data_IF_694583538028
#
_entry.id   IF_694583538028
#
_cell.length_a   1.000
_cell.length_b   1.000
_cell.length_c   1.000
_cell.angle_alpha   90.00
_cell.angle_beta   90.00
_cell.angle_gamma   90.00
#
_symmetry.space_group_name_H-M   'P 1'
#
loop_
_entity.id
_entity.type
_entity.pdbx_description
1 polymer ?
#
# COMPACT_ATOMS: atom_id res chain seq x y z
N UNK A 1 -2.82 24.66 -2.14
CA UNK A 1 -3.36 23.26 -3.11
C UNK A 1 -2.17 23.10 -2.87
N UNK A 2 -2.59 21.82 -1.78
CA UNK A 2 -0.77 20.84 -2.01
C UNK A 2 -0.53 20.01 -3.21
N UNK A 3 0.38 20.56 -3.82
CA UNK A 3 1.49 20.14 -4.76
C UNK A 3 2.15 19.12 -4.92
N UNK A 4 2.66 18.80 -3.58
CA UNK A 4 3.75 17.53 -3.29
C UNK A 4 3.76 17.03 -3.73
N UNK A 5 4.11 15.42 -4.02
CA UNK A 5 3.96 14.56 -4.70
C UNK A 5 2.78 14.17 -4.98
N UNK A 6 2.04 13.82 -4.14
CA UNK A 6 0.67 13.78 -4.92
C UNK A 6 -0.14 14.63 -5.86
N UNK A 7 0.39 15.76 -6.21
CA UNK A 7 0.63 16.56 -7.85
C UNK A 7 0.95 16.05 -8.67
N UNK A 8 1.75 14.70 -8.66
CA UNK A 8 2.64 14.45 -10.04
C UNK A 8 1.56 13.63 -10.71
N UNK A 9 1.94 12.94 -12.12
CA UNK A 9 0.81 12.34 -12.82
C UNK A 9 0.85 10.87 -12.33
N UNK A 10 -0.74 10.67 -12.38
CA UNK A 10 -0.92 9.20 -11.72
C UNK A 10 0.18 7.82 -12.01
N UNK A 11 0.73 7.75 -13.28
CA UNK A 11 1.35 6.70 -13.93
C UNK A 11 2.54 7.14 -12.52
N UNK A 12 3.42 8.13 -12.45
CA UNK A 12 4.29 8.03 -11.69
C UNK A 12 4.30 7.69 -10.55
N UNK A 13 3.33 8.28 -9.48
CA UNK A 13 2.61 8.04 -8.56
C UNK A 13 2.95 6.33 -8.29
N UNK A 14 2.03 5.54 -9.24
CA UNK A 14 1.38 4.23 -9.06
C UNK A 14 2.84 3.62 -9.19
N UNK A 15 3.81 3.77 -10.50
CA UNK A 15 4.52 3.40 -10.71
C UNK A 15 5.81 3.32 -9.19
N UNK A 16 5.66 4.16 -8.66
CA UNK A 16 6.44 4.19 -7.37
C UNK A 16 5.84 3.41 -6.50
N UNK A 17 4.45 3.66 -6.20
CA UNK A 17 4.29 2.74 -5.11
C UNK A 17 4.49 1.39 -5.50
N UNK A 18 4.59 0.72 -6.69
CA UNK A 18 4.55 -0.62 -6.94
C UNK A 18 5.58 -1.19 -7.08
N UNK A 19 6.95 -0.25 -7.00
CA UNK A 19 8.00 -0.48 -7.11
C UNK A 19 8.54 -0.28 -5.88
N UNK A 20 8.33 0.59 -4.97
CA UNK A 20 8.59 0.04 -3.07
C UNK A 20 7.82 -1.36 -2.68
N UNK A 21 6.26 -0.79 -3.01
CA UNK A 21 5.98 -2.62 -2.66
C UNK A 21 6.59 -3.46 -3.33
N UNK A 22 6.81 -3.85 -4.19
CA UNK A 22 7.46 -4.78 -4.71
C UNK A 22 8.97 -5.20 -4.42
N UNK A 23 9.76 -4.38 -3.95
CA UNK A 23 10.89 -4.47 -3.50
C UNK A 23 10.75 -4.76 -1.69
N UNK A 24 9.81 -3.82 -1.41
CA UNK A 24 9.79 -4.07 0.15
C UNK A 24 9.59 -5.90 0.44
N UNK A 25 8.97 -6.72 -0.58
CA UNK A 25 8.42 -7.90 -0.42
C UNK A 25 9.27 -8.79 -1.27
N UNK A 26 10.53 -8.37 -1.91
CA UNK A 26 11.87 -9.24 -2.58
C UNK A 26 12.69 -9.07 -1.39
N UNK A 27 13.21 -7.96 -1.05
CA UNK A 27 14.28 -7.91 -0.25
C UNK A 27 14.06 -7.86 1.34
N UNK A 28 14.67 -9.23 1.47
CA UNK A 28 14.74 -10.04 3.11
C UNK A 28 15.65 -9.35 3.82
N UNK A 29 16.10 -8.86 3.16
CA UNK A 29 17.34 -8.56 4.45
C UNK A 29 16.94 -7.15 5.35
N UNK A 30 17.52 -7.45 6.84
CA UNK A 30 16.59 -6.49 8.00
C UNK A 30 17.37 -5.31 7.34
N UNK A 31 18.47 -4.84 6.96
CA UNK A 31 18.70 -3.27 6.35
C UNK A 31 17.63 -3.00 5.76
N UNK A 32 17.49 -3.43 4.68
CA UNK A 32 15.97 -2.67 4.14
C UNK A 32 15.00 -2.74 4.43
N UNK A 33 14.49 -4.04 5.04
CA UNK A 33 13.32 -3.68 5.56
C UNK A 33 12.79 -2.32 6.57
N UNK A 34 14.34 -2.95 7.55
CA UNK A 34 13.96 -1.02 8.30
C UNK A 34 14.28 0.09 7.92
N UNK A 35 14.69 0.34 6.55
CA UNK A 35 14.74 1.74 6.00
C UNK A 35 13.22 1.72 5.31
N UNK A 36 12.86 0.91 4.74
CA UNK A 36 11.65 0.53 4.57
C UNK A 36 10.82 1.21 5.70
N UNK A 37 10.17 0.48 6.59
CA UNK A 37 9.58 1.12 7.34
C UNK A 37 9.87 2.18 8.48
N UNK A 38 11.04 2.57 8.57
CA UNK A 38 10.87 4.26 8.74
C UNK A 38 10.47 5.00 7.40
N UNK A 39 11.10 4.56 6.46
CA UNK A 39 10.32 6.14 5.33
C UNK A 39 8.92 5.72 5.27
N UNK A 40 8.69 4.50 5.21
CA UNK A 40 7.08 4.51 5.07
C UNK A 40 6.15 5.05 6.39
N UNK A 41 6.85 4.98 7.67
CA UNK A 41 6.03 5.62 8.94
C UNK A 41 6.01 7.43 8.99
N UNK A 42 7.52 7.27 7.90
CA UNK A 42 7.71 9.44 8.20
C UNK A 42 6.78 9.69 7.51
N UNK A 43 6.71 8.82 6.21
CA UNK A 43 5.96 9.43 4.79
C UNK A 43 4.46 9.56 5.37
N UNK A 44 3.84 8.23 5.70
CA UNK A 44 2.22 7.99 6.35
C UNK A 44 2.10 9.11 7.52
N UNK A 45 3.07 9.48 8.59
CA UNK A 45 2.58 10.34 8.98
C UNK A 45 2.90 11.88 8.84
N UNK A 46 3.64 12.15 7.65
CA UNK A 46 3.39 13.42 7.10
C UNK A 46 1.87 13.37 6.46
N UNK A 47 1.32 12.78 6.05
CA UNK A 47 0.25 12.48 4.84
C UNK A 47 -0.60 12.82 6.05
N UNK A 48 -1.21 12.00 7.12
CA UNK A 48 -2.09 11.74 8.05
C UNK A 48 -2.68 12.17 9.00
N UNK A 49 -1.16 12.83 9.66
CA UNK A 49 -1.10 13.57 11.26
C UNK A 49 -1.07 13.01 12.07
N UNK A 50 -2.59 13.96 12.60
CA UNK A 50 -3.03 13.04 14.04
C UNK A 50 -3.68 12.06 13.78
N UNK A 51 -4.20 11.65 12.49
CA UNK A 51 -5.22 10.23 12.24
C UNK A 51 -3.89 9.04 12.49
N UNK A 52 -2.87 9.37 11.12
CA UNK A 52 -1.88 8.68 11.38
C UNK A 52 -1.16 7.79 12.32
N UNK A 53 -0.82 8.70 13.21
CA UNK A 53 -0.56 8.52 14.65
C UNK A 53 -1.64 7.48 15.27
N UNK A 54 -2.59 7.72 15.36
CA UNK A 54 -3.59 6.82 15.96
C UNK A 54 -3.94 5.32 15.70
N UNK A 55 -3.37 5.72 14.53
CA UNK A 55 -3.30 4.39 13.45
C UNK A 55 -2.11 3.44 13.53
N UNK A 56 -1.18 4.41 13.60
CA UNK A 56 0.23 3.28 13.69
C UNK A 56 0.27 2.79 15.68
N UNK A 57 -0.09 3.55 16.24
CA UNK A 57 -0.27 3.08 17.89
C UNK A 57 -1.01 2.05 18.32
N UNK A 58 -2.13 2.04 17.70
CA UNK A 58 -3.77 1.34 17.72
C UNK A 58 -3.57 -0.01 17.01
N UNK A 59 -2.76 0.01 15.85
CA UNK A 59 -3.09 -0.87 14.73
C UNK A 59 -1.66 -1.70 14.14
N UNK A 60 -0.66 -1.10 14.27
CA UNK A 60 0.66 -1.16 13.31
C UNK A 60 0.98 -1.87 14.39
N UNK A 61 1.28 -1.38 15.46
CA UNK A 61 2.17 -1.89 16.58
C UNK A 61 1.99 -3.05 17.32
N UNK A 62 0.45 -2.80 18.09
CA UNK A 62 -0.02 -4.19 17.96
C UNK A 62 -0.19 -6.10 16.81
N UNK A 63 0.16 -5.00 15.79
CA UNK A 63 -0.05 -6.39 14.56
C UNK A 63 1.30 -6.80 14.22
N UNK A 64 2.31 -5.87 14.76
CA UNK A 64 3.64 -6.15 14.32
C UNK A 64 4.27 -7.34 15.34
N UNK A 65 4.13 -7.03 17.03
CA UNK A 65 4.04 -7.36 17.68
C UNK A 65 3.41 -9.37 17.70
N UNK A 66 1.95 -8.90 17.42
CA UNK A 66 0.81 -10.39 17.23
C UNK A 66 1.97 -11.06 16.25
N UNK A 67 2.74 -10.57 14.48
CA UNK A 67 3.35 -11.11 13.67
C UNK A 67 4.58 -12.27 14.15
N UNK A 68 5.48 -11.26 14.99
CA UNK A 68 6.17 -11.64 15.64
C UNK A 68 6.26 -12.78 16.65
N UNK A 69 5.20 -12.47 17.54
CA UNK A 69 4.90 -13.56 18.55
C UNK A 69 4.00 -15.20 17.83
N UNK A 70 3.10 -15.27 16.86
CA UNK A 70 2.79 -16.09 16.15
C UNK A 70 4.05 -16.77 15.65
N UNK A 71 4.71 -15.73 14.56
CA UNK A 71 5.35 -16.49 13.61
C UNK A 71 6.81 -17.51 14.85
N UNK A 72 7.19 -16.96 15.90
CA UNK A 72 8.11 -17.29 17.21
C UNK A 72 7.44 -18.47 17.55
N UNK A 73 6.20 -18.86 17.80
CA UNK A 73 5.73 -19.56 18.82
C UNK A 73 5.23 -21.00 17.45
N UNK A 74 4.65 -20.75 16.60
CA UNK A 74 4.32 -21.92 15.37
C UNK A 74 5.33 -22.25 14.39
N UNK A 75 6.52 -21.46 14.47
CA UNK A 75 7.77 -21.99 13.93
C UNK A 75 9.09 -22.31 14.55
N UNK A 76 9.49 -23.45 14.32
CA UNK A 76 10.47 -24.21 15.28
C UNK A 76 11.75 -23.95 14.72
N UNK A 77 11.93 -24.01 13.48
CA UNK A 77 13.24 -23.81 13.09
C UNK A 77 14.22 -23.02 13.55
N UNK A 78 15.80 -23.72 13.25
CA UNK A 78 16.55 -23.19 13.86
C UNK A 78 17.52 -24.26 15.00
N UNK A 79 19.04 -23.58 14.97
CA UNK A 79 19.41 -24.80 16.24
C UNK A 79 19.76 -24.09 17.77
N UNK A 80 19.39 -22.75 17.87
CA UNK A 80 19.76 -22.07 19.07
C UNK A 80 18.52 -22.47 19.76
N UNK A 81 17.99 -23.05 20.67
CA UNK A 81 17.25 -22.85 21.81
C UNK A 81 17.24 -21.96 23.06
N UNK A 82 16.48 -21.61 23.09
CA UNK A 82 16.34 -20.24 24.09
C UNK A 82 15.56 -20.62 25.41
N UNK A 83 14.51 -21.66 25.01
CA UNK A 83 13.40 -22.28 25.83
C UNK A 83 12.97 -23.48 25.24
N UNK A 84 12.58 -24.07 26.18
CA UNK A 84 11.25 -25.01 25.50
C UNK A 84 10.33 -25.13 26.03
N UNK A 85 9.14 -24.93 25.63
CA UNK A 85 8.03 -24.31 25.57
C UNK A 85 7.03 -25.95 26.31
N UNK A 86 5.70 -25.50 26.89
CA UNK A 86 5.43 -26.92 28.46
C UNK A 86 4.98 -27.49 26.93
N UNK A 87 4.69 -27.44 25.62
CA UNK A 87 4.27 -28.15 24.66
C UNK A 87 5.02 -29.17 23.60
N UNK A 88 6.53 -29.03 24.59
CA UNK A 88 7.49 -29.78 24.33
C UNK A 88 8.41 -28.85 22.64
N UNK A 89 8.03 -28.17 22.19
CA UNK A 89 8.60 -27.02 21.39
C UNK A 89 9.42 -26.14 21.63
N UNK A 90 10.63 -26.30 20.66
CA UNK A 90 11.95 -25.49 21.11
C UNK A 90 11.46 -24.19 20.90
N UNK A 91 11.69 -22.88 21.59
CA UNK A 91 11.70 -21.62 20.98
C UNK A 91 13.41 -21.46 20.58
N UNK A 92 13.13 -20.90 19.38
CA UNK A 92 14.53 -21.08 18.25
C UNK A 92 14.46 -18.97 18.75
N UNK A 93 16.03 -19.15 18.55
CA UNK A 93 16.57 -17.70 18.22
C UNK A 93 16.25 -17.65 16.89
N UNK A 94 16.71 -18.00 15.93
CA UNK A 94 16.43 -18.33 14.58
C UNK A 94 14.99 -17.56 13.84
N UNK A 95 13.46 -18.48 14.88
CA UNK A 95 12.74 -18.34 14.71
C UNK A 95 12.23 -16.93 15.16
N UNK A 96 12.54 -16.17 16.54
CA UNK A 96 12.38 -14.59 16.60
C UNK A 96 12.99 -13.59 15.72
N UNK A 97 13.95 -13.62 15.32
CA UNK A 97 14.77 -13.11 13.84
C UNK A 97 13.63 -13.26 12.87
N UNK A 98 13.39 -14.46 12.13
CA UNK A 98 12.06 -14.59 11.24
C UNK A 98 11.17 -13.82 11.52
N UNK A 99 10.41 -14.04 12.76
CA UNK A 99 9.00 -13.39 12.75
C UNK A 99 9.24 -11.66 12.92
N UNK A 100 10.53 -11.82 13.41
CA UNK A 100 10.79 -9.59 13.23
C UNK A 100 10.69 -9.17 11.99
N UNK A 101 11.54 -10.03 11.31
CA UNK A 101 11.62 -10.09 9.89
C UNK A 101 10.35 -9.92 9.28
N UNK A 102 9.99 -11.16 9.65
CA UNK A 102 8.50 -11.19 8.71
C UNK A 102 7.55 -9.92 9.09
N UNK A 103 7.35 -9.67 10.44
CA UNK A 103 6.50 -8.65 11.15
C UNK A 103 7.12 -7.28 10.28
N UNK A 104 8.48 -6.95 10.32
CA UNK A 104 8.12 -5.80 9.83
C UNK A 104 8.05 -5.95 8.12
N UNK A 105 8.36 -6.61 7.22
CA UNK A 105 8.16 -6.77 6.32
C UNK A 105 6.54 -6.43 5.69
N UNK A 106 5.69 -7.46 6.93
CA UNK A 106 4.26 -7.23 6.89
C UNK A 106 3.80 -5.62 6.99
N UNK A 107 4.05 -5.54 7.96
CA UNK A 107 3.85 -3.70 8.85
C UNK A 107 3.91 -2.77 7.58
N UNK A 108 5.42 -2.40 7.09
CA UNK A 108 5.86 -1.58 5.98
C UNK A 108 5.47 -2.11 4.97
N UNK A 109 4.66 -3.14 4.30
CA UNK A 109 3.69 -3.01 2.97
C UNK A 109 2.22 -2.69 3.73
N UNK A 110 1.90 -2.92 4.51
CA UNK A 110 0.43 -2.51 5.07
C UNK A 110 0.81 -0.24 5.21
N UNK A 111 1.61 -0.43 5.68
CA UNK A 111 2.12 1.57 5.53
C UNK A 111 2.48 1.88 4.86
N UNK A 112 2.98 1.29 3.39
CA UNK A 112 2.91 1.96 1.64
C UNK A 112 1.72 1.66 1.24
N UNK A 113 0.63 0.86 1.67
CA UNK A 113 -0.89 0.46 1.27
C UNK A 113 -1.53 1.75 1.56
N UNK A 114 -1.47 2.28 3.14
CA UNK A 114 -1.67 3.58 3.61
C UNK A 114 -1.51 4.53 2.97
N UNK A 115 -0.37 4.94 2.42
CA UNK A 115 0.23 5.80 1.77
C UNK A 115 -0.50 5.88 0.18
N UNK A 116 -0.42 5.11 -0.09
CA UNK A 116 -1.22 4.43 -1.94
C UNK A 116 -2.67 5.26 -1.47
N UNK A 117 -3.29 4.85 -0.93
CA UNK A 117 -4.46 5.02 -0.81
C UNK A 117 -4.50 6.66 -0.48
N UNK A 118 -3.93 7.18 0.45
CA UNK A 118 -4.12 8.97 0.41
C UNK A 118 -3.33 9.60 -0.61
N UNK A 119 -2.57 9.38 -1.71
CA UNK A 119 -1.90 10.02 -2.34
C UNK A 119 -2.84 9.53 -3.80
N UNK A 120 -2.88 8.31 -4.25
CA UNK A 120 -3.93 7.85 -5.15
C UNK A 120 -5.03 8.10 -4.95
N UNK A 121 -5.61 8.85 -5.80
CA UNK A 121 -7.09 8.65 -5.35
C UNK A 121 -8.07 8.17 -6.26
N UNK A 122 -9.38 7.88 -6.42
CA UNK A 122 -10.30 7.49 -6.50
C UNK A 122 -9.93 7.76 -8.86
N UNK A 123 -10.19 9.10 -9.07
CA UNK A 123 -9.67 9.84 -10.38
C UNK A 123 -8.79 10.05 -10.60
N UNK A 124 -7.42 9.17 -10.26
CA UNK A 124 -6.06 9.03 -10.62
C UNK A 124 -5.77 7.49 -11.36
N UNK A 125 -6.87 7.10 -10.52
CA UNK A 125 -7.17 5.40 -10.72
C UNK A 125 -7.66 5.27 -12.00
N UNK A 126 -8.93 6.04 -11.98
CA UNK A 126 -9.87 6.07 -12.75
C UNK A 126 -8.98 6.48 -14.72
N UNK A 127 -8.14 7.51 -14.25
CA UNK A 127 -7.42 7.98 -15.47
C UNK A 127 -6.19 6.87 -16.52
N UNK A 128 -5.63 5.72 -15.34
CA UNK A 128 -5.06 5.09 -15.68
C UNK A 128 -5.68 3.71 -16.40
N UNK A 129 -6.68 3.47 -15.63
CA UNK A 129 -7.46 2.32 -16.16
C UNK A 129 -8.27 3.14 -17.10
N UNK A 130 -8.37 4.52 -17.82
CA UNK A 130 -9.45 4.68 -18.96
C UNK A 130 -8.44 4.64 -20.07
N UNK A 131 -7.27 4.84 -20.00
CA UNK A 131 -6.39 4.53 -21.15
C UNK A 131 -6.34 2.93 -21.88
N UNK A 132 -6.24 1.96 -20.44
CA UNK A 132 -5.85 0.87 -20.82
C UNK A 132 -7.50 0.24 -21.76
N UNK A 133 -8.32 0.43 -20.50
CA UNK A 133 -9.99 -0.04 -20.29
C UNK A 133 -11.14 1.10 -20.96
N UNK A 134 -10.99 1.69 -21.80
CA UNK A 134 -12.41 2.38 -22.03
C UNK A 134 -13.17 2.13 -21.78
N UNK A 135 -14.30 1.11 -22.19
CA UNK A 135 -15.11 0.55 -22.05
C UNK A 135 -15.48 0.65 -20.06
N UNK A 136 -14.27 -0.64 -19.72
CA UNK A 136 -14.70 -0.80 -18.09
C UNK A 136 -14.18 0.14 -17.32
N UNK A 137 -13.49 1.19 -18.17
CA UNK A 137 -13.69 2.72 -16.83
C UNK A 137 -14.50 3.56 -16.63
N UNK A 138 -15.32 3.66 -17.81
CA UNK A 138 -16.70 4.42 -17.96
C UNK A 138 -17.84 3.24 -17.06
N UNK A 139 -17.86 1.89 -16.61
CA UNK A 139 -18.26 1.61 -15.95
C UNK A 139 -18.00 1.63 -14.58
N UNK A 140 -17.13 1.79 -14.22
CA UNK A 140 -16.48 1.87 -12.91
C UNK A 140 -16.47 2.98 -11.93
N UNK A 141 -16.58 3.89 -13.30
CA UNK A 141 -16.72 5.71 -13.05
C UNK A 141 -18.33 5.99 -12.89
N UNK A 142 -18.95 5.31 -13.43
CA UNK A 142 -21.33 4.80 -13.29
C UNK A 142 -20.81 4.40 -11.99
N UNK A 143 -20.57 3.20 -11.51
CA UNK A 143 -20.60 2.76 -10.25
C UNK A 143 -19.94 3.74 -9.15
N UNK A 144 -19.00 4.01 -9.40
CA UNK A 144 -18.52 4.75 -8.48
C UNK A 144 -19.45 6.29 -8.28
N UNK A 145 -20.33 6.54 -9.04
CA UNK A 145 -21.18 7.50 -8.98
C UNK A 145 -22.65 7.09 -8.22
N UNK A 146 -23.17 5.80 -8.82
CA UNK A 146 -23.93 5.09 -8.13
C UNK A 146 -23.82 4.75 -6.32
N UNK A 147 -22.96 4.44 -6.21
CA UNK A 147 -22.78 4.17 -4.61
C UNK A 147 -23.50 4.93 -3.56
N UNK A 148 -23.58 6.11 -4.19
CA UNK A 148 -23.78 7.18 -2.97
C UNK A 148 -24.85 7.53 -3.21
N UNK A 149 -25.91 7.64 -4.79
CA UNK A 149 -27.00 7.62 -4.80
C UNK A 149 -28.04 6.26 -4.62
N UNK A 150 -26.92 5.37 -4.14
CA UNK A 150 -28.42 3.99 -3.93
C UNK A 150 -28.29 4.22 -2.53
N UNK A 151 -27.03 4.79 -1.76
CA UNK A 151 -27.04 4.62 -0.06
C UNK A 151 -28.18 6.09 0.01
N UNK A 152 -28.55 6.89 -0.15
CA UNK A 152 -29.58 7.80 -0.55
C UNK A 152 -30.62 7.42 -0.29
N UNK A 153 -30.74 6.71 -1.94
CA UNK A 153 -32.28 6.07 -1.87
C UNK A 153 -32.89 5.04 -1.02
N UNK A 154 -31.53 3.77 -0.60
CA UNK A 154 -31.85 2.83 0.39
C UNK A 154 -32.23 3.73 1.88
N UNK A 155 -32.00 5.06 2.34
CA UNK A 155 -32.27 5.64 3.64
C UNK A 155 -34.11 5.87 3.28
N UNK A 156 -34.33 6.55 1.79
CA UNK A 156 -35.43 6.96 1.72
C UNK A 156 -36.60 5.74 2.15
N UNK A 157 -36.09 4.83 0.80
CA UNK A 157 -36.69 3.55 1.27
C UNK A 157 -37.13 2.96 2.77
N UNK A 158 -36.54 3.09 3.21
CA UNK A 158 -36.08 2.45 4.89
C UNK A 158 -36.84 3.60 5.58
N UNK A 159 -36.98 4.75 5.31
CA UNK A 159 -37.44 5.73 6.31
C UNK A 159 -38.86 5.89 5.76
N UNK A 160 -39.63 5.73 4.10
CA UNK A 160 -40.69 5.73 4.07
C UNK A 160 -41.38 4.82 4.36
N UNK A 161 -40.95 3.22 4.89
CA UNK A 161 -41.02 2.14 5.12
C UNK A 161 -41.58 2.38 6.76
N UNK A 162 -40.23 2.63 7.62
CA UNK A 162 -40.58 2.95 8.94
C UNK A 162 -41.47 3.61 9.21
N UNK A 163 -42.48 4.72 8.46
CA UNK A 163 -43.48 5.64 8.51
C UNK A 163 -44.28 5.23 8.08
N UNK A 164 -44.59 3.51 7.07
CA UNK A 164 -45.84 3.23 7.19
C UNK A 164 -45.73 1.70 8.54
N UNK A 165 -45.51 2.53 9.53
CA UNK A 165 -45.52 1.30 10.57
C UNK A 165 -44.76 -0.26 10.48
N UNK A 166 -43.88 -0.60 8.96
CA UNK A 166 -43.14 -1.99 8.22
C UNK A 166 -41.81 -2.22 9.24
N UNK A 167 -41.55 -1.21 9.32
CA UNK A 167 -40.09 -1.73 9.98
C UNK A 167 -39.54 -1.77 11.44
N UNK A 168 -40.62 -1.38 12.08
CA UNK A 168 -40.21 -1.90 13.78
C UNK A 168 -40.52 -3.46 14.29
N UNK A 169 -39.72 -3.54 14.12
CA UNK A 169 -39.66 -5.25 15.53
C UNK A 169 -38.21 -5.23 15.71
N UNK A 170 -38.05 -5.59 16.78
CA UNK A 170 -36.74 -5.76 17.63
C UNK A 170 -36.37 -7.39 17.50
N UNK A 171 -37.38 -8.29 16.74
CA UNK A 171 -36.52 -9.43 16.28
C UNK A 171 -35.93 -9.55 14.83
N UNK A 172 -34.40 -10.25 15.20
CA UNK A 172 -33.41 -10.13 13.93
C UNK A 172 -33.72 -10.26 13.34
N UNK A 173 -34.50 -11.50 13.44
CA UNK A 173 -35.13 -12.39 11.49
C UNK A 173 -36.12 -11.15 10.89
N UNK A 174 -37.18 -10.48 11.11
CA UNK A 174 -37.87 -9.84 10.74
C UNK A 174 -37.31 -8.61 10.44
N UNK A 175 -36.37 -7.89 11.03
CA UNK A 175 -34.91 -6.74 10.55
C UNK A 175 -34.48 -7.43 9.35
N UNK A 176 -34.11 -8.50 9.49
CA UNK A 176 -33.69 -9.02 8.18
C UNK A 176 -34.39 -9.31 6.98
N UNK A 177 -35.75 -9.61 7.22
CA UNK A 177 -36.62 -10.06 6.16
C UNK A 177 -36.93 -8.34 5.46
N UNK A 178 -37.27 -7.44 6.44
CA UNK A 178 -37.43 -5.88 5.98
C UNK A 178 -36.02 -5.49 5.37
N UNK A 179 -34.88 -5.26 5.78
CA UNK A 179 -33.51 -5.35 5.12
C UNK A 179 -34.13 -6.27 3.51
N UNK A 180 -34.37 -7.78 3.45
CA UNK A 180 -34.45 -8.47 1.76
C UNK A 180 -35.42 -7.24 1.15
N UNK A 181 -36.62 -6.42 1.74
CA UNK A 181 -37.33 -6.27 1.19
C UNK A 181 -37.08 -4.79 0.61
N UNK A 182 -36.36 -3.86 1.47
CA UNK A 182 -36.04 -3.04 0.97
C UNK A 182 -34.95 -2.80 0.20
N UNK A 183 -33.81 -3.61 -0.25
CA UNK A 183 -32.71 -4.12 -1.26
C UNK A 183 -33.92 -4.32 -2.34
N UNK A 184 -35.11 -5.34 -2.91
CA UNK A 184 -35.88 -5.89 -3.51
C UNK A 184 -36.43 -4.17 -4.23
N UNK A 185 -36.99 -3.56 -3.52
CA UNK A 185 -37.65 -2.18 -3.82
C UNK A 185 -36.53 -1.60 -4.70
N UNK A 186 -35.09 -1.19 -3.88
CA UNK A 186 -34.33 -0.39 -4.20
C UNK A 186 -33.75 -1.15 -5.81
N UNK A 187 -33.43 -2.60 -5.96
CA UNK A 187 -33.15 -2.84 -6.99
C UNK A 187 -34.12 -2.75 -8.02
N UNK A 188 -35.63 -2.98 -7.97
CA UNK A 188 -36.32 -2.67 -9.32
C UNK A 188 -36.28 -1.24 -9.84
N UNK A 189 -36.04 -0.55 -8.55
CA UNK A 189 -35.91 0.96 -9.29
C UNK A 189 -34.60 1.15 -9.51
N UNK A 190 -33.31 0.51 -9.45
CA UNK A 190 -32.06 0.62 -9.91
C UNK A 190 -32.25 0.31 -11.57
N UNK A 191 -33.01 -0.97 -11.89
CA UNK A 191 -33.45 -1.56 -13.07
C UNK A 191 -33.81 0.02 -14.26
N UNK A 192 -35.18 0.14 -13.37
CA UNK A 192 -35.77 1.81 -14.39
C UNK A 192 -34.44 2.77 -14.48
N UNK A 193 -33.93 3.18 -13.71
CA UNK A 193 -33.01 3.68 -13.61
C UNK A 193 -31.52 3.98 -14.46
N UNK A 194 -31.67 2.23 -14.80
CA UNK A 194 -30.40 1.70 -15.72
C UNK A 194 -31.03 1.86 -16.72
N UNK A 195 -32.13 2.02 -17.57
CA UNK A 195 -32.64 2.21 -18.61
C UNK A 195 -32.97 3.41 -18.99
N UNK A 196 -33.32 4.59 -17.88
CA UNK A 196 -33.08 5.91 -18.55
C UNK A 196 -31.64 6.09 -18.88
N UNK A 197 -31.17 6.00 -17.95
CA UNK A 197 -29.16 6.36 -18.16
C UNK A 197 -28.73 6.13 -19.58
N UNK A 198 -29.26 4.78 -19.98
CA UNK A 198 -28.81 3.98 -21.27
C UNK A 198 -29.31 4.61 -22.41
N UNK A 199 -30.74 5.29 -22.39
CA UNK A 199 -31.34 5.52 -23.26
C UNK A 199 -30.57 7.56 -23.55
N UNK A 200 -30.66 7.78 -22.01
CA UNK A 200 -30.01 9.15 -22.06
C UNK A 200 -28.78 9.08 -22.86
N UNK A 201 -27.72 7.89 -22.69
CA UNK A 201 -26.35 8.36 -23.12
C UNK A 201 -26.56 8.00 -24.67
N UNK A 202 -27.44 7.40 -24.83
CA UNK A 202 -27.86 7.02 -26.56
C UNK A 202 -27.99 8.30 -27.23
N UNK A 203 -29.07 9.27 -26.73
CA UNK A 203 -29.44 10.77 -27.13
C UNK A 203 -28.47 11.65 -27.30
N UNK A 204 -27.12 11.18 -26.41
CA UNK A 204 -25.82 12.05 -26.26
C UNK A 204 -24.84 11.19 -27.19
N UNK A 205 -25.08 10.94 -27.88
CA UNK A 205 -23.94 9.78 -29.23
C UNK A 205 -23.10 8.88 -28.54
N UNK A 206 -23.58 8.23 -27.00
CA UNK A 206 -22.57 7.12 -27.03
C UNK A 206 -22.23 5.82 -27.82
N UNK A 207 -21.20 5.79 -28.68
CA UNK A 207 -21.46 4.24 -29.21
C UNK A 207 -21.21 5.05 -30.75
N UNK A 208 -21.08 5.94 -31.39
CA UNK A 208 -20.48 6.62 -32.27
C UNK A 208 -19.05 6.76 -32.58
N UNK A 209 -18.39 6.48 -33.45
CA UNK A 209 -17.55 6.50 -33.52
C UNK A 209 -16.65 8.06 -33.85
N UNK A 210 -15.14 8.25 -33.07
CA UNK A 210 -14.81 9.66 -33.21
C UNK A 210 -14.48 10.04 -31.79
N UNK A 211 -15.03 9.34 -30.54
CA UNK A 211 -15.12 10.04 -29.40
C UNK A 211 -13.40 10.09 -28.91
N UNK A 212 -13.02 11.12 -28.34
CA UNK A 212 -12.29 11.89 -27.83
C UNK A 212 -12.20 11.55 -26.40
N UNK A 213 -11.22 11.12 -25.72
CA UNK A 213 -11.08 11.08 -24.20
C UNK A 213 -11.07 12.16 -23.53
N UNK A 214 -11.70 12.98 -22.85
CA UNK A 214 -10.80 13.88 -22.31
C UNK A 214 -10.05 13.99 -20.75
N UNK A 215 -8.64 13.92 -20.66
CA UNK A 215 -8.15 14.03 -19.61
C UNK A 215 -7.81 14.97 -19.18
N UNK A 216 -7.79 14.96 -17.57
CA UNK A 216 -7.67 16.01 -16.34
C UNK A 216 -5.96 15.87 -16.06
N UNK A 217 -5.72 14.86 -16.14
CA UNK A 217 -3.83 14.59 -16.12
C UNK A 217 -3.65 14.74 -17.05
N UNK A 218 -2.35 15.82 -17.27
CA UNK A 218 -1.83 16.77 -18.63
C UNK A 218 -0.50 15.95 -18.00
N UNK A 219 0.93 15.58 -18.86
CA UNK A 219 2.13 14.76 -18.74
C UNK A 219 2.73 16.60 -18.56
N UNK A 220 3.29 16.63 -17.49
CA UNK A 220 4.39 18.11 -17.06
C UNK A 220 5.97 17.85 -17.28
N UNK A 221 6.90 18.83 -17.49
CA UNK A 221 8.39 17.68 -17.44
C UNK A 221 8.49 17.72 -15.94
N UNK A 222 7.95 17.99 -14.82
CA UNK A 222 8.06 17.70 -13.40
C UNK A 222 7.82 16.18 -13.15
N UNK A 223 6.75 16.11 -14.00
CA UNK A 223 6.93 14.17 -14.05
C UNK A 223 8.07 13.24 -14.97
N UNK A 224 8.78 13.80 -15.85
CA UNK A 224 9.63 13.22 -16.55
C UNK A 224 10.90 13.77 -15.62
N UNK A 225 10.99 14.54 -14.85
CA UNK A 225 12.15 14.14 -13.58
C UNK A 225 11.96 13.60 -12.73
N UNK A 226 10.90 13.08 -12.75
CA UNK A 226 10.35 12.01 -11.20
C UNK A 226 10.56 10.93 -11.93
N UNK A 227 10.32 10.50 -13.16
CA UNK A 227 10.22 9.00 -13.37
C UNK A 227 11.66 8.68 -13.91
N UNK A 228 12.46 9.52 -14.41
CA UNK A 228 14.15 9.13 -14.38
C UNK A 228 14.57 8.60 -13.41
N UNK A 229 14.54 9.21 -12.72
CA UNK A 229 15.91 8.83 -11.40
C UNK A 229 14.80 7.44 -10.57
N UNK A 230 13.48 7.53 -10.61
CA UNK A 230 12.51 6.24 -9.77
C UNK A 230 12.94 5.37 -11.28
N UNK A 231 12.95 5.10 -12.72
CA UNK A 231 13.90 3.88 -13.22
C UNK A 231 15.04 3.56 -13.36
N UNK A 232 15.89 4.34 -13.09
CA UNK A 232 17.54 4.66 -11.84
C UNK A 232 17.43 3.70 -11.42
N UNK A 233 16.86 4.43 -10.40
CA UNK A 233 17.23 3.24 -8.94
C UNK A 233 16.22 2.12 -8.85
N UNK A 234 15.29 2.01 -9.63
CA UNK A 234 14.79 0.38 -9.85
C UNK A 234 15.79 -0.37 -10.49
N UNK A 235 16.06 0.00 -11.79
CA UNK A 235 17.15 -0.65 -12.38
C UNK A 235 18.48 -0.98 -11.64
N UNK A 236 18.83 0.33 -10.65
CA UNK A 236 20.60 -0.59 -9.72
C UNK A 236 19.68 -1.50 -9.39
N UNK A 237 18.76 -1.26 -7.99
CA UNK A 237 18.25 -2.35 -7.17
C UNK A 237 18.14 -4.14 -7.70
N UNK A 238 17.33 -3.88 -9.32
CA UNK A 238 17.15 -5.34 -9.64
C UNK A 238 18.85 -5.47 -10.02
N UNK A 239 19.39 -4.93 -10.54
CA UNK A 239 21.02 -5.38 -10.28
C UNK A 239 21.85 -6.32 -9.46
N UNK A 240 21.00 -5.09 -7.91
CA UNK A 240 21.63 -5.78 -6.89
C UNK A 240 21.16 -6.71 -6.69
N UNK A 241 19.68 -7.30 -6.68
CA UNK A 241 19.42 -8.22 -6.56
C UNK A 241 19.63 -9.55 -7.13
N UNK A 242 19.62 -9.28 -8.68
CA UNK A 242 20.51 -10.51 -9.63
C UNK A 242 21.65 -11.07 -9.03
N UNK A 243 22.33 -9.66 -8.60
CA UNK A 243 23.96 -9.91 -8.05
C UNK A 243 23.75 -10.99 -6.43
N UNK A 244 22.98 -10.84 -5.95
CA UNK A 244 22.73 -11.76 -4.18
C UNK A 244 23.40 -10.64 -3.35
N UNK A 245 23.29 -9.47 -3.47
CA UNK A 245 23.77 -8.35 -2.90
C UNK A 245 22.46 -8.01 -1.67
N UNK A 246 21.36 -8.97 -1.28
CA UNK A 246 20.53 -8.80 -0.96
C UNK A 246 20.50 -10.22 -0.09
N UNK A 247 20.87 -10.89 -0.34
CA UNK A 247 20.96 -12.59 0.38
C UNK A 247 20.72 -12.24 1.59
N UNK A 248 19.99 -12.97 2.32
CA UNK A 248 19.87 -13.14 3.95
C UNK A 248 19.31 -14.88 4.22
N UNK A 249 19.87 -15.56 4.65
CA UNK A 249 19.25 -17.17 5.12
C UNK A 249 18.80 -16.98 6.62
N UNK A 250 17.70 -17.72 7.03
CA UNK A 250 17.09 -17.37 8.07
C UNK A 250 16.56 -18.44 9.03
N UNK A 251 17.49 -20.06 8.03
CA UNK A 251 16.96 -21.39 8.72
C UNK A 251 17.95 -22.20 7.78
N UNK A 252 18.84 -23.40 8.16
CA UNK A 252 19.09 -23.08 10.11
C UNK A 252 19.58 -22.24 10.71
N UNK A 253 20.41 -21.73 10.06
CA UNK A 253 21.28 -20.38 10.96
C UNK A 253 21.19 -19.02 10.11
N UNK A 254 20.85 -17.99 10.65
CA UNK A 254 21.40 -16.90 10.47
C UNK A 254 22.70 -16.38 9.42
N UNK A 255 22.04 -16.15 8.56
CA UNK A 255 23.55 -15.36 7.73
C UNK A 255 22.64 -13.97 6.91
N UNK A 256 23.54 -13.53 7.05
CA UNK A 256 23.68 -11.89 6.69
C UNK A 256 24.60 -11.52 5.51
N UNK A 257 23.93 -11.29 4.46
CA UNK A 257 24.83 -11.03 2.92
C UNK A 257 25.54 -12.47 2.71
N UNK A 258 26.25 -12.42 1.21
CA UNK A 258 26.72 -13.62 0.40
C UNK A 258 27.91 -13.93 1.56
N UNK A 259 28.70 -14.98 1.22
CA UNK A 259 29.79 -15.22 1.65
C UNK A 259 30.90 -14.61 0.64
N UNK A 260 31.80 -13.57 0.93
CA UNK A 260 32.51 -13.17 0.52
C UNK A 260 34.19 -13.93 0.26
N UNK A 261 34.70 -14.00 -0.84
CA UNK A 261 35.86 -14.29 -1.13
C UNK A 261 37.23 -13.92 -0.11
N UNK A 262 36.84 -12.52 0.16
CA UNK A 262 37.92 -11.57 0.48
C UNK A 262 37.64 -11.28 1.94
N UNK A 263 36.46 -11.26 2.44
CA UNK A 263 35.94 -10.54 3.75
C UNK A 263 35.70 -11.09 5.05
N UNK A 264 36.35 -10.50 6.40
CA UNK A 264 36.31 -10.65 7.52
C UNK A 264 34.78 -11.42 7.77
N UNK A 265 34.17 -12.44 7.69
CA UNK A 265 33.45 -13.04 8.51
C UNK A 265 33.26 -13.12 9.93
N UNK A 266 32.21 -12.01 10.36
CA UNK A 266 32.16 -12.14 11.87
C UNK A 266 30.87 -13.43 12.26
N UNK A 267 31.38 -14.27 13.09
CA UNK A 267 30.44 -15.51 13.69
C UNK A 267 30.32 -15.05 14.87
N UNK A 268 29.03 -15.10 15.64
CA UNK A 268 28.86 -14.95 16.76
C UNK A 268 28.63 -16.68 17.39
N UNK A 269 29.17 -16.95 17.82
CA UNK A 269 29.02 -18.47 18.01
C UNK A 269 27.76 -18.95 18.99
N UNK A 270 27.75 -18.27 20.01
CA UNK A 270 26.80 -18.82 21.08
C UNK A 270 25.11 -18.12 19.79
N UNK A 271 25.08 -17.72 19.38
CA UNK A 271 23.67 -17.43 18.69
C UNK A 271 23.70 -17.61 16.85
N UNK A 272 24.98 -18.41 16.32
CA UNK A 272 24.66 -19.14 14.90
C UNK A 272 24.67 -17.90 14.09
N UNK A 273 25.01 -16.76 14.42
CA UNK A 273 24.51 -15.51 13.19
C UNK A 273 25.95 -15.52 12.56
N UNK A 274 25.97 -15.39 11.32
CA UNK A 274 27.13 -14.76 10.38
C UNK A 274 27.04 -13.85 10.02
N UNK A 275 27.82 -13.05 9.77
CA UNK A 275 27.44 -11.50 9.51
C UNK A 275 28.83 -11.07 8.41
N UNK A 276 28.56 -11.17 7.12
CA UNK A 276 29.48 -11.44 5.89
C UNK A 276 29.41 -9.56 5.56
N UNK A 277 30.60 -9.05 5.26
CA UNK A 277 30.41 -7.60 4.63
C UNK A 277 30.09 -7.21 3.15
N UNK A 278 29.38 -5.91 3.77
CA UNK A 278 28.78 -5.78 1.86
C UNK A 278 29.77 -5.77 0.65
N UNK A 279 29.28 -5.79 0.11
CA UNK A 279 29.80 -5.54 -1.21
C UNK A 279 29.51 -4.51 -1.95
N UNK A 280 30.22 -4.23 -2.85
CA UNK A 280 30.11 -2.29 -3.33
C UNK A 280 28.80 -2.64 -4.07
N UNK A 281 27.93 -4.10 -4.46
CA UNK A 281 26.99 -3.80 -5.56
C UNK A 281 25.83 -3.75 -4.57
N UNK A 282 26.49 -4.44 -3.35
CA UNK A 282 25.29 -4.27 -2.28
C UNK A 282 25.27 -2.91 -1.58
N UNK A 283 25.92 -2.01 -1.41
CA UNK A 283 25.98 -0.73 -1.35
C UNK A 283 25.06 0.57 -2.21
N UNK A 284 25.92 -0.07 -3.12
CA UNK A 284 24.91 0.77 -4.45
C UNK A 284 23.46 0.66 -4.64
N UNK A 285 23.13 -1.07 -4.57
CA UNK A 285 21.83 -0.95 -4.23
C UNK A 285 20.81 -0.87 -3.21
N UNK A 286 21.81 -0.51 -1.96
CA UNK A 286 21.27 0.17 -0.23
C UNK A 286 21.02 1.49 -0.90
N UNK A 287 21.72 2.16 -1.45
CA UNK A 287 22.05 3.51 -1.67
C UNK A 287 20.73 3.83 -2.53
N UNK A 288 20.42 3.19 -3.25
CA UNK A 288 19.82 3.40 -4.45
C UNK A 288 18.26 3.07 -3.76
N UNK A 289 18.00 2.13 -3.12
CA UNK A 289 16.18 1.56 -2.48
C UNK A 289 16.72 2.80 -1.23
N UNK A 290 16.92 3.24 -0.15
CA UNK A 290 16.97 4.30 0.21
C UNK A 290 16.92 5.31 -0.42
N UNK A 291 17.38 6.32 -1.31
CA UNK A 291 16.87 7.45 -2.10
C UNK A 291 15.28 6.83 -2.84
N UNK A 292 15.10 5.93 -2.88
CA UNK A 292 13.91 5.47 -3.75
C UNK A 292 12.69 5.62 -2.53
N UNK A 293 12.80 4.68 -1.34
CA UNK A 293 11.83 4.94 -0.61
C UNK A 293 11.89 6.70 -0.08
N UNK A 294 13.07 7.40 0.29
CA UNK A 294 12.55 8.56 0.81
C UNK A 294 12.02 9.67 -0.09
N UNK A 295 12.16 9.38 -1.29
CA UNK A 295 11.84 10.45 -2.42
C UNK A 295 10.21 10.90 -2.31
N UNK A 296 9.42 10.55 -2.35
CA UNK A 296 7.72 11.41 -1.80
C UNK A 296 8.47 12.14 -0.74
N UNK A 297 9.26 11.73 0.46
CA UNK A 297 9.36 12.83 1.52
C UNK A 297 10.02 13.54 1.12
N UNK A 298 11.05 13.57 0.55
CA UNK A 298 12.05 14.91 -0.12
C UNK A 298 11.41 15.32 -1.13
N UNK A 299 10.27 15.46 -1.73
CA UNK A 299 10.00 16.62 -2.86
C UNK A 299 8.46 17.33 -1.92
N UNK A 300 8.20 16.08 -0.89
CA UNK A 300 7.27 17.12 -0.26
C UNK A 300 7.95 17.92 0.59
N UNK A 301 9.12 17.87 1.19
CA UNK A 301 9.96 18.28 2.19
C UNK A 301 9.97 19.83 1.50
N UNK A 302 10.83 19.43 0.20
CA UNK A 302 11.06 20.70 -0.77
C UNK A 302 9.92 21.83 -0.88
N UNK A 303 8.90 21.05 -1.72
CA UNK A 303 8.02 21.89 -1.61
C UNK A 303 7.42 22.80 -0.34
N UNK A 304 7.16 22.43 0.36
CA UNK A 304 6.89 23.06 2.01
C UNK A 304 7.95 24.22 2.34
N UNK A 305 8.90 24.00 1.87
CA UNK A 305 10.39 24.90 2.06
C UNK A 305 9.84 25.83 0.99
N UNK A 306 9.46 25.86 -0.27
CA UNK A 306 8.97 26.77 -1.41
C UNK A 306 8.03 27.67 -0.72
N UNK A 307 6.94 26.91 -0.25
CA UNK A 307 6.15 27.72 0.57
C UNK A 307 5.93 28.59 1.12
N UNK A 308 7.16 28.06 2.47
CA UNK A 308 7.53 28.96 3.36
C UNK A 308 8.49 30.18 2.86
N UNK A 309 9.19 29.78 2.12
CA UNK A 309 10.17 30.98 1.41
C UNK A 309 9.21 32.24 0.22
N UNK A 310 8.09 31.36 -0.15
CA UNK A 310 6.95 32.41 -0.76
C UNK A 310 6.26 33.36 0.29
N UNK A 311 5.10 32.44 1.42
CA UNK A 311 4.62 33.14 2.17
C UNK A 311 5.48 34.21 3.09
N UNK A 312 6.66 34.36 3.43
CA UNK A 312 7.77 35.10 4.11
C UNK A 312 8.27 36.09 3.33
N UNK A 313 7.83 36.24 2.14
CA UNK A 313 7.75 37.43 1.20
C UNK A 313 6.43 38.05 0.75
N UNK A 314 5.59 37.96 1.71
CA UNK A 314 4.64 38.62 1.35
C UNK A 314 3.94 39.22 3.05
#
# INVERSE_FOLDING_TARGET
MNSGFKGYHPLVNVLFFISVIAFGMLLRHPVYLVISFISSMAYYLKLSGKVGRKTVFRFLLPMLLFVILINSLFNHYGVTTLFVLPSGNNFTFEALVMGFVSGITVVSVIQWFFCYNEVVTEDKFMHIFGRILPKGALVVSMILRFVPLYRRRYKEISQARKHMGQNESNNFIVKMKNTFKNIGILVSWSFENAIETADSMKARGYGLKGRTYYSRFQWHTGDTLAIIPLTLFDALIISGLVGDSAYCIYNPYVIINPPSESGTTYIINELNLTINPFTILSIISLIAFTLLCFLPLIIDLKEDIKWHRLQSKI
#
